data_IF_858352906003
#
_entry.id   IF_858352906003
#
_cell.length_a   1.000
_cell.length_b   1.000
_cell.length_c   1.000
_cell.angle_alpha   90.00
_cell.angle_beta   90.00
_cell.angle_gamma   90.00
#
_symmetry.space_group_name_H-M   'P 1'
#
loop_
_entity.id
_entity.type
_entity.pdbx_description
1 polymer ?
#
# COMPACT_ATOMS: atom_id res chain seq x y z
N UNK A 1 41.15 18.11 -16.03
CA UNK A 1 41.43 16.66 -15.15
C UNK A 1 42.20 16.98 -14.80
N UNK A 2 41.35 16.86 -13.39
CA UNK A 2 42.42 16.72 -12.21
C UNK A 2 42.97 15.16 -11.58
N UNK A 3 43.97 15.44 -10.72
CA UNK A 3 44.77 14.09 -10.74
C UNK A 3 43.99 13.07 -10.12
N UNK A 4 43.13 13.22 -8.90
CA UNK A 4 42.31 12.02 -9.33
C UNK A 4 41.92 11.42 -9.75
N UNK A 5 41.16 12.23 -10.87
CA UNK A 5 40.06 11.72 -12.10
C UNK A 5 41.98 10.85 -13.12
N UNK A 6 42.45 11.33 -12.98
CA UNK A 6 43.67 10.77 -13.58
C UNK A 6 44.06 9.10 -13.14
N UNK A 7 44.24 9.36 -11.51
CA UNK A 7 44.49 8.07 -11.12
C UNK A 7 43.16 7.06 -11.25
N UNK A 8 41.85 7.44 -11.25
CA UNK A 8 41.07 6.43 -11.44
C UNK A 8 41.10 5.82 -12.91
N UNK A 9 41.39 6.62 -13.88
CA UNK A 9 41.33 6.52 -15.61
C UNK A 9 42.64 5.20 -15.41
N UNK A 10 43.81 5.96 -14.95
CA UNK A 10 44.87 4.55 -14.90
C UNK A 10 44.14 3.33 -14.15
N UNK A 11 44.16 3.40 -13.20
CA UNK A 11 43.20 2.02 -12.36
C UNK A 11 42.47 1.07 -12.59
N UNK A 12 41.61 1.91 -13.51
CA UNK A 12 40.14 1.57 -14.43
C UNK A 12 40.75 0.55 -15.60
N UNK A 13 42.09 1.42 -16.51
CA UNK A 13 43.06 0.73 -17.48
C UNK A 13 43.55 -0.18 -16.91
N UNK A 14 44.25 -0.27 -15.88
CA UNK A 14 44.82 -1.41 -15.51
C UNK A 14 43.59 -3.18 -15.44
N UNK A 15 42.38 -2.68 -14.59
CA UNK A 15 41.85 -3.53 -14.47
C UNK A 15 40.67 -3.75 -15.19
N UNK A 16 41.06 -3.34 -16.20
CA UNK A 16 39.82 -3.40 -17.66
C UNK A 16 38.85 -4.64 -17.95
N UNK A 17 39.89 -5.47 -17.80
CA UNK A 17 39.15 -6.74 -18.12
C UNK A 17 38.59 -7.31 -16.70
N UNK A 18 38.52 -6.97 -15.90
CA UNK A 18 37.84 -7.57 -14.17
C UNK A 18 36.99 -6.27 -14.48
N UNK A 19 36.54 -5.70 -14.46
CA UNK A 19 35.70 -4.31 -14.73
C UNK A 19 34.80 -4.99 -15.84
N UNK A 20 35.05 -5.04 -16.72
CA UNK A 20 34.69 -5.76 -18.17
C UNK A 20 33.71 -7.32 -17.68
N UNK A 21 34.13 -8.26 -16.91
CA UNK A 21 33.80 -9.12 -16.54
C UNK A 21 32.55 -9.25 -15.11
N UNK A 22 32.99 -8.08 -14.57
CA UNK A 22 32.17 -7.86 -13.58
C UNK A 22 30.76 -7.13 -14.33
N UNK A 23 30.92 -6.52 -15.20
CA UNK A 23 30.10 -5.69 -15.94
C UNK A 23 28.97 -6.59 -16.34
N UNK A 24 29.47 -7.72 -17.35
CA UNK A 24 28.76 -8.76 -18.32
C UNK A 24 27.91 -9.13 -16.69
N UNK A 25 28.47 -9.49 -16.15
CA UNK A 25 27.84 -10.70 -14.69
C UNK A 25 26.89 -9.79 -14.46
N UNK A 26 26.62 -8.21 -13.74
CA UNK A 26 26.17 -7.87 -13.32
C UNK A 26 24.57 -7.22 -14.73
N UNK A 27 25.15 -7.01 -15.31
CA UNK A 27 24.23 -6.81 -16.61
C UNK A 27 22.89 -8.70 -16.86
N UNK A 28 23.85 -9.84 -16.91
CA UNK A 28 22.86 -10.91 -16.71
C UNK A 28 21.76 -10.94 -15.41
N UNK A 29 22.71 -10.66 -13.99
CA UNK A 29 22.09 -10.51 -12.95
C UNK A 29 20.55 -9.61 -12.96
N UNK A 30 20.69 -8.51 -13.55
CA UNK A 30 19.49 -7.43 -13.90
C UNK A 30 18.53 -7.91 -14.68
N UNK A 31 19.07 -8.65 -16.19
CA UNK A 31 18.10 -9.59 -16.97
C UNK A 31 17.33 -10.54 -16.20
N UNK A 32 18.24 -11.21 -15.21
CA UNK A 32 17.25 -12.42 -14.49
C UNK A 32 16.61 -12.12 -14.05
N UNK A 33 16.63 -10.93 -12.93
CA UNK A 33 15.79 -10.17 -12.38
C UNK A 33 14.63 -9.66 -12.76
N UNK A 34 14.71 -8.86 -13.70
CA UNK A 34 13.85 -8.54 -14.69
C UNK A 34 12.88 -9.56 -15.09
N UNK A 35 13.38 -10.52 -15.90
CA UNK A 35 12.53 -12.02 -16.23
C UNK A 35 11.31 -12.17 -15.20
N UNK A 36 12.21 -12.30 -14.31
CA UNK A 36 11.48 -13.06 -12.75
C UNK A 36 10.35 -11.94 -12.09
N UNK A 37 10.55 -10.51 -12.24
CA UNK A 37 9.68 -9.52 -12.34
C UNK A 37 8.48 -9.62 -13.24
N UNK A 38 8.84 -9.98 -14.61
CA UNK A 38 7.94 -9.67 -15.51
C UNK A 38 6.79 -11.17 -15.42
N UNK A 39 7.67 -12.20 -14.93
CA UNK A 39 6.70 -13.41 -14.61
C UNK A 39 5.57 -13.44 -13.49
N UNK A 40 6.07 -12.86 -12.48
CA UNK A 40 5.28 -12.35 -11.36
C UNK A 40 4.12 -11.28 -12.12
N UNK A 41 4.45 -10.44 -12.50
CA UNK A 41 3.27 -9.23 -13.00
C UNK A 41 2.69 -9.77 -13.75
N UNK A 42 2.77 -10.98 -14.59
CA UNK A 42 1.86 -11.72 -15.52
C UNK A 42 1.03 -12.42 -14.80
N UNK A 43 1.36 -13.23 -13.59
CA UNK A 43 0.97 -13.90 -12.95
C UNK A 43 -0.02 -13.39 -12.21
N UNK A 44 0.33 -11.88 -11.35
CA UNK A 44 -0.85 -10.94 -10.49
C UNK A 44 -1.70 -10.58 -11.60
N UNK A 45 -1.67 -9.84 -13.11
CA UNK A 45 -2.66 -9.67 -13.82
C UNK A 45 -3.46 -11.36 -14.16
N UNK A 46 -3.19 -12.47 -14.18
CA UNK A 46 -4.08 -13.20 -14.10
C UNK A 46 -4.83 -13.70 -13.22
N UNK A 47 -4.21 -13.83 -11.78
CA UNK A 47 -5.23 -13.92 -10.75
C UNK A 47 -6.09 -12.40 -10.82
N UNK A 48 -5.90 -11.26 -10.89
CA UNK A 48 -6.58 -10.62 -10.89
C UNK A 48 -8.06 -10.41 -11.93
N UNK A 49 -7.49 -10.81 -13.18
CA UNK A 49 -8.71 -11.49 -14.44
C UNK A 49 -9.81 -12.51 -13.35
N UNK A 50 -8.86 -13.88 -12.91
CA UNK A 50 -9.98 -14.81 -12.60
C UNK A 50 -10.40 -14.00 -11.43
N UNK A 51 -10.32 -13.32 -10.44
CA UNK A 51 -10.46 -12.53 -9.46
C UNK A 51 -11.93 -11.66 -10.04
N UNK A 52 -11.70 -11.11 -11.13
CA UNK A 52 -12.93 -10.16 -11.73
C UNK A 52 -13.71 -10.62 -12.21
N UNK A 53 -13.78 -12.41 -12.62
CA UNK A 53 -14.51 -13.31 -13.20
C UNK A 53 -15.49 -14.02 -12.15
N UNK A 54 -14.78 -14.42 -11.08
CA UNK A 54 -15.21 -14.99 -10.24
C UNK A 54 -16.72 -13.75 -8.92
N UNK A 55 -16.06 -12.78 -9.21
CA UNK A 55 -16.91 -11.61 -8.54
C UNK A 55 -18.05 -11.60 -9.35
N UNK A 56 -18.10 -11.36 -10.82
CA UNK A 56 -19.07 -11.42 -12.02
C UNK A 56 -19.98 -12.87 -11.80
N UNK A 57 -19.58 -14.02 -11.63
CA UNK A 57 -20.54 -15.20 -11.07
C UNK A 57 -20.96 -14.95 -10.06
N UNK A 58 -20.50 -14.91 -9.18
CA UNK A 58 -21.26 -14.36 -8.04
C UNK A 58 -22.18 -13.34 -7.66
N UNK A 59 -22.74 -12.58 -8.88
CA UNK A 59 -23.55 -11.49 -9.18
C UNK A 59 -23.95 -10.25 -8.59
N UNK A 60 -22.46 -10.00 -8.09
CA UNK A 60 -22.24 -8.78 -7.65
C UNK A 60 -21.55 -7.76 -8.57
N UNK A 61 -21.54 -6.56 -8.59
CA UNK A 61 -21.33 -5.53 -8.96
C UNK A 61 -19.33 -5.69 -8.45
N UNK A 62 -18.68 -4.52 -9.31
CA UNK A 62 -17.18 -5.19 -8.26
C UNK A 62 -17.02 -4.70 -7.22
N UNK A 63 -17.07 -5.83 -6.61
CA UNK A 63 -16.83 -5.41 -4.38
C UNK A 63 -15.53 -5.53 -4.96
N UNK A 64 -15.88 -3.74 -4.54
CA UNK A 64 -14.38 -2.77 -4.02
C UNK A 64 -14.30 -3.59 -2.60
N UNK A 65 -12.80 -4.23 -1.95
CA UNK A 65 -12.96 -4.98 -1.31
C UNK A 65 -13.73 -4.34 -0.07
N UNK A 66 -14.38 -5.11 0.94
CA UNK A 66 -15.28 -5.05 2.03
C UNK A 66 -14.05 -4.35 2.85
N UNK A 67 -13.87 -2.85 3.17
CA UNK A 67 -13.24 -2.42 3.43
C UNK A 67 -13.17 -2.23 5.00
N UNK A 68 -12.65 -2.68 5.55
CA UNK A 68 -12.17 -3.25 7.50
C UNK A 68 -12.87 -1.75 8.18
N UNK A 69 -13.07 -1.69 9.16
CA UNK A 69 -13.55 -0.83 9.85
C UNK A 69 -12.72 -0.02 9.73
N UNK A 70 -11.36 -0.36 10.26
CA UNK A 70 -9.98 0.43 10.41
C UNK A 70 -9.47 1.02 9.23
N UNK A 71 -9.87 0.46 7.97
CA UNK A 71 -9.44 1.03 6.97
C UNK A 71 -9.94 2.16 6.15
N UNK A 72 -11.90 2.00 6.78
CA UNK A 72 -12.73 3.29 6.79
C UNK A 72 -12.18 4.08 7.28
N UNK A 73 -12.15 3.65 8.51
CA UNK A 73 -11.61 4.98 9.99
C UNK A 73 -10.38 5.92 9.24
N UNK A 74 -9.89 5.48 7.84
CA UNK A 74 -8.34 5.76 7.85
C UNK A 74 -8.67 6.93 6.58
N UNK A 75 -9.86 6.23 6.10
CA UNK A 75 -10.14 6.89 4.47
C UNK A 75 -11.00 8.09 5.15
N UNK A 76 -11.71 8.35 6.20
CA UNK A 76 -12.50 9.10 6.21
C UNK A 76 -11.13 10.40 7.26
N UNK A 77 -10.39 9.59 7.58
CA UNK A 77 -9.65 10.73 8.41
C UNK A 77 -8.92 11.56 7.54
N UNK A 78 -8.30 10.83 6.24
CA UNK A 78 -7.50 11.30 5.19
C UNK A 78 -8.26 12.48 4.30
N UNK A 79 -9.70 12.26 4.11
CA UNK A 79 -10.33 12.89 3.61
C UNK A 79 -11.21 14.07 4.71
N UNK A 80 -10.91 14.22 6.05
CA UNK A 80 -11.20 15.56 6.52
C UNK A 80 -9.78 16.56 7.19
N UNK A 81 -10.49 18.11 6.23
CA UNK A 81 -9.48 18.70 6.35
C UNK A 81 -9.00 19.14 6.89
N UNK A 82 -9.55 19.17 8.38
CA UNK A 82 -8.96 19.03 9.51
C UNK A 82 -7.69 17.77 9.96
N UNK A 83 -7.98 16.44 9.55
CA UNK A 83 -7.34 15.77 10.08
C UNK A 83 -7.56 14.75 11.22
N UNK A 84 -8.32 15.62 12.22
CA UNK A 84 -9.00 14.62 13.42
C UNK A 84 -10.53 15.41 13.23
N UNK A 85 -10.96 13.86 13.60
CA UNK A 85 -12.41 14.22 13.61
C UNK A 85 -12.86 13.11 15.14
N UNK A 86 -14.23 13.22 15.52
CA UNK A 86 -14.90 12.47 16.63
C UNK A 86 -15.54 11.65 16.26
N UNK A 87 -15.10 10.06 17.43
CA UNK A 87 -15.76 8.76 16.76
C UNK A 87 -17.28 8.84 16.31
N UNK A 88 -18.19 9.55 17.04
CA UNK A 88 -19.55 9.38 16.40
C UNK A 88 -19.67 10.52 15.19
N UNK A 89 -19.22 11.07 14.87
CA UNK A 89 -18.54 11.45 12.90
C UNK A 89 -17.70 10.60 12.23
N UNK A 90 -16.70 9.63 12.87
CA UNK A 90 -16.06 9.27 11.89
C UNK A 90 -17.41 8.02 11.53
N UNK A 91 -18.23 7.41 12.39
CA UNK A 91 -18.90 6.09 12.37
C UNK A 91 -19.73 6.84 11.30
N UNK A 92 -20.83 8.00 11.36
CA UNK A 92 -21.25 8.71 10.75
C UNK A 92 -21.14 8.66 9.17
N UNK A 93 -19.84 9.51 9.00
CA UNK A 93 -19.03 9.28 7.57
C UNK A 93 -19.14 7.61 7.11
N UNK A 94 -18.65 6.89 7.73
CA UNK A 94 -18.20 5.74 7.43
C UNK A 94 -19.85 5.29 6.50
N UNK A 95 -21.01 5.39 7.35
CA UNK A 95 -22.16 4.68 7.39
C UNK A 95 -22.79 5.72 5.68
N UNK A 96 -22.29 6.89 5.89
CA UNK A 96 -23.15 7.67 4.58
C UNK A 96 -22.30 7.33 3.42
N UNK A 97 -21.45 6.98 3.57
CA UNK A 97 -20.11 6.75 2.01
C UNK A 97 -20.24 5.60 2.02
N UNK A 98 -21.06 4.87 2.87
CA UNK A 98 -20.71 3.37 2.71
C UNK A 98 -19.98 2.51 2.58
N UNK A 99 -18.42 3.10 3.09
CA UNK A 99 -17.41 2.30 3.43
C UNK A 99 -17.40 1.21 3.96
N UNK A 100 -17.79 0.89 4.61
CA UNK A 100 -18.35 -0.89 5.73
C UNK A 100 -19.36 -0.83 6.47
N UNK A 101 -19.81 -1.99 6.27
CA UNK A 101 -21.24 -2.35 6.80
C UNK A 101 -20.54 -3.48 8.04
N UNK A 102 -21.24 -3.57 9.04
CA UNK A 102 -21.43 -4.90 9.81
C UNK A 102 -21.70 -5.91 9.12
N UNK A 103 -21.59 -7.40 9.57
CA UNK A 103 -21.64 -8.69 9.07
C UNK A 103 -23.51 -8.94 9.15
N UNK A 104 -24.18 -8.06 9.95
CA UNK A 104 -24.96 -8.18 9.96
C UNK A 104 -26.39 -7.48 9.61
N UNK A 105 -25.54 -6.12 8.69
CA UNK A 105 -26.40 -5.20 8.06
C UNK A 105 -25.77 -4.21 8.84
N UNK A 106 -26.38 -3.62 10.37
CA UNK A 106 -26.16 -2.53 10.99
C UNK A 106 -25.07 -1.55 10.51
N UNK A 107 -25.92 -0.23 10.76
CA UNK A 107 -24.75 0.80 10.92
C UNK A 107 -23.40 0.83 11.91
N UNK A 108 -22.33 1.34 11.40
CA UNK A 108 -21.65 1.31 12.73
C UNK A 108 -21.71 2.31 13.56
N UNK A 109 -21.41 2.37 14.61
CA UNK A 109 -21.80 3.07 16.00
C UNK A 109 -20.22 3.59 16.25
N UNK A 110 -20.20 4.73 16.82
CA UNK A 110 -18.95 5.50 17.49
C UNK A 110 -18.32 4.74 18.81
N UNK A 111 -18.74 3.89 19.39
CA UNK A 111 -18.42 2.65 20.01
C UNK A 111 -17.40 1.62 19.80
N UNK A 112 -17.51 1.53 18.51
CA UNK A 112 -16.81 0.73 17.69
C UNK A 112 -15.63 1.20 16.95
N UNK A 113 -16.01 2.56 16.40
CA UNK A 113 -14.65 3.15 16.19
C UNK A 113 -13.60 3.31 17.67
N UNK A 114 -14.29 3.40 19.06
CA UNK A 114 -13.31 3.95 20.15
C UNK A 114 -12.42 2.74 20.52
N UNK A 115 -12.88 1.31 20.03
CA UNK A 115 -12.86 0.50 20.43
C UNK A 115 -11.54 0.30 19.66
N UNK A 116 -11.84 0.33 17.98
CA UNK A 116 -10.73 0.11 17.12
C UNK A 116 -9.48 1.35 17.40
N UNK A 117 -10.07 2.10 17.43
CA UNK A 117 -8.77 3.14 17.98
C UNK A 117 -7.90 2.49 19.22
N UNK A 118 -8.37 2.32 20.03
CA UNK A 118 -7.53 1.33 21.28
C UNK A 118 -6.94 0.04 20.93
N UNK A 119 -7.06 -0.47 19.62
CA UNK A 119 -6.65 -1.80 19.36
C UNK A 119 -5.23 -1.57 18.29
N UNK A 120 -5.50 -0.20 17.62
CA UNK A 120 -4.62 0.32 16.74
C UNK A 120 -3.66 1.43 16.87
N UNK A 121 -3.01 1.26 17.90
CA UNK A 121 -2.49 2.91 18.43
C UNK A 121 -0.77 2.74 17.61
N UNK A 122 -0.70 1.93 16.42
CA UNK A 122 0.00 2.64 15.38
C UNK A 122 -0.68 3.45 14.63
N UNK A 123 -1.56 3.45 13.99
CA UNK A 123 -2.63 3.96 12.99
C UNK A 123 -3.07 5.25 14.11
N UNK A 124 -3.96 5.15 14.75
CA UNK A 124 -4.55 6.10 15.50
C UNK A 124 -3.88 7.02 16.60
N UNK A 125 -4.34 8.41 16.73
CA UNK A 125 -3.76 9.20 18.00
C UNK A 125 -5.28 9.37 18.69
N UNK A 126 -5.08 9.50 19.91
CA UNK A 126 -6.13 10.32 20.85
C UNK A 126 -5.65 11.64 21.31
N UNK A 127 -6.55 13.11 21.05
CA UNK A 127 -6.22 13.64 21.73
C UNK A 127 -7.47 14.48 22.20
N UNK A 128 -8.11 13.99 24.07
CA UNK A 128 -8.54 14.06 23.66
C UNK A 128 -10.44 13.35 23.88
N UNK A 129 -10.64 14.54 22.82
CA UNK A 129 -12.08 13.61 22.59
C UNK A 129 -11.89 13.36 20.99
N UNK A 130 -11.15 13.39 20.10
CA UNK A 130 -10.87 13.55 18.86
C UNK A 130 -9.38 12.80 18.06
N UNK A 131 -10.05 12.04 17.52
CA UNK A 131 -9.03 10.83 16.76
C UNK A 131 -8.38 11.30 15.69
N UNK A 132 -7.37 11.68 15.96
CA UNK A 132 -6.07 11.78 14.45
C UNK A 132 -5.44 10.62 13.61
N UNK A 133 -4.87 10.40 12.72
CA UNK A 133 -4.05 9.75 11.49
C UNK A 133 -2.66 9.91 12.67
N UNK A 134 -1.96 8.70 12.98
CA UNK A 134 -0.36 8.94 13.48
C UNK A 134 0.41 9.42 12.30
#
# INVERSE_FOLDING_TARGET
>A
MNTWQLQMAQNAATHRDEIAADLVHSIHLREQAKSGFDEADSRVRALEHLLSLANELEGGAPSKEVMKLHEAMVEVLKSDPTGMSRAVHIAAAINERGLYRMQDGRPVEGQQVTARVGRYPHLFDREGTFIKLR
#
